data_IF_464272647015
#
_entry.id   IF_464272647015
#
_cell.length_a   1.000
_cell.length_b   1.000
_cell.length_c   1.000
_cell.angle_alpha   90.00
_cell.angle_beta   90.00
_cell.angle_gamma   90.00
#
_symmetry.space_group_name_H-M   'P 1'
#
loop_
_entity.id
_entity.type
_entity.pdbx_description
1 polymer ?
#
# COMPACT_ATOMS: atom_id res chain seq x y z
N UNK A 1 -19.68 20.02 2.67
CA UNK A 1 -21.57 19.21 2.82
C UNK A 1 -22.88 19.35 1.69
N UNK A 2 -22.89 18.77 0.92
CA UNK A 2 -23.94 19.11 -0.21
C UNK A 2 -25.05 19.35 -0.01
N UNK A 3 -25.72 19.13 0.96
CA UNK A 3 -27.02 19.57 2.19
C UNK A 3 -26.77 21.22 2.50
N UNK A 4 -25.41 21.89 2.66
CA UNK A 4 -25.23 23.15 3.29
C UNK A 4 -24.78 24.16 1.57
N UNK A 5 -24.87 23.75 0.33
CA UNK A 5 -24.43 24.05 -1.02
C UNK A 5 -25.47 25.20 -0.84
N UNK A 6 -25.60 26.69 -1.25
CA UNK A 6 -26.04 27.44 -1.05
C UNK A 6 -26.78 27.67 -2.96
N UNK A 7 -27.98 28.45 -2.62
CA UNK A 7 -28.98 28.58 -4.13
C UNK A 7 -27.89 29.12 -5.39
N UNK A 8 -27.43 28.79 -6.80
CA UNK A 8 -26.69 29.38 -7.18
C UNK A 8 -25.32 28.13 -7.27
N UNK A 9 -24.65 28.08 -6.54
CA UNK A 9 -23.28 27.40 -5.92
C UNK A 9 -23.50 25.83 -6.97
N UNK A 10 -24.86 24.90 -7.13
CA UNK A 10 -25.26 24.03 -7.30
C UNK A 10 -24.38 23.42 -8.65
N UNK A 11 -24.43 24.26 -9.47
CA UNK A 11 -23.69 23.72 -10.89
C UNK A 11 -22.13 23.57 -10.45
N UNK A 12 -21.65 24.92 -9.98
CA UNK A 12 -20.42 24.01 -9.88
C UNK A 12 -19.93 23.23 -9.23
N UNK A 13 -20.68 22.65 -8.13
CA UNK A 13 -20.50 21.14 -7.36
C UNK A 13 -20.90 20.57 -7.77
N UNK A 14 -22.06 20.16 -9.23
CA UNK A 14 -22.20 19.18 -10.38
C UNK A 14 -21.05 18.87 -10.76
N UNK A 15 -20.18 20.64 -11.91
CA UNK A 15 -19.33 20.53 -12.02
C UNK A 15 -18.03 19.47 -11.83
N UNK A 16 -18.25 19.89 -10.47
CA UNK A 16 -16.91 19.28 -9.71
C UNK A 16 -16.85 17.78 -9.82
N UNK A 17 -18.15 17.41 -9.47
CA UNK A 17 -18.92 16.06 -9.31
C UNK A 17 -18.22 14.97 -10.21
N UNK A 18 -18.49 15.86 -11.56
CA UNK A 18 -18.11 15.40 -12.70
C UNK A 18 -16.85 15.26 -13.14
N UNK A 19 -16.27 15.51 -12.28
CA UNK A 19 -14.29 15.87 -12.46
C UNK A 19 -14.27 17.12 -13.78
N UNK A 20 -14.91 17.94 -13.63
CA UNK A 20 -14.85 18.64 -14.88
C UNK A 20 -13.84 20.30 -14.43
N UNK A 21 -14.18 20.67 -13.29
CA UNK A 21 -13.80 21.91 -12.93
C UNK A 21 -12.25 21.34 -12.53
N UNK A 22 -12.02 20.77 -11.51
CA UNK A 22 -10.80 19.68 -11.00
C UNK A 22 -10.67 18.77 -11.00
N UNK A 23 -9.41 18.08 -11.59
CA UNK A 23 -9.00 16.79 -11.73
C UNK A 23 -8.61 16.20 -10.93
N UNK A 24 -8.99 14.84 -10.83
CA UNK A 24 -8.52 13.75 -9.48
C UNK A 24 -8.48 12.93 -10.50
N UNK A 25 -7.55 11.67 -10.03
CA UNK A 25 -7.03 10.72 -10.37
C UNK A 25 -8.44 9.65 -9.86
N UNK A 26 -8.43 9.33 -8.66
CA UNK A 26 -9.67 8.83 -8.54
C UNK A 26 -11.07 9.28 -8.80
N UNK A 27 -11.48 10.72 -9.25
CA UNK A 27 -12.72 11.21 -9.41
C UNK A 27 -13.08 11.79 -7.57
N UNK A 28 -14.52 12.09 -7.95
CA UNK A 28 -15.49 13.04 -6.82
C UNK A 28 -16.57 12.00 -6.60
N UNK A 29 -17.45 11.93 -5.38
CA UNK A 29 -18.10 10.92 -5.01
C UNK A 29 -19.13 11.88 -3.96
N UNK A 30 -20.47 11.83 -3.78
CA UNK A 30 -20.90 12.64 -3.30
C UNK A 30 -22.01 12.11 -1.91
N UNK A 31 -21.78 12.49 -0.80
CA UNK A 31 -22.75 11.90 0.36
C UNK A 31 -23.59 12.98 0.94
N UNK A 32 -24.52 12.26 1.88
CA UNK A 32 -25.36 13.24 2.60
C UNK A 32 -25.12 12.21 4.23
N UNK A 33 -24.55 13.30 5.17
CA UNK A 33 -24.44 12.71 6.05
C UNK A 33 -25.86 12.81 7.41
N UNK A 34 -25.49 12.83 8.26
CA UNK A 34 -26.91 13.07 9.45
C UNK A 34 -26.35 14.43 9.68
N UNK A 35 -27.48 15.34 9.41
CA UNK A 35 -27.67 16.43 10.32
C UNK A 35 -27.37 16.21 11.79
N UNK A 36 -27.11 17.50 12.53
CA UNK A 36 -26.90 18.01 13.60
C UNK A 36 -27.95 17.65 14.85
N UNK A 37 -29.46 17.87 14.01
CA UNK A 37 -30.38 17.73 14.37
C UNK A 37 -31.04 16.09 14.65
N UNK A 38 -30.49 15.36 13.46
CA UNK A 38 -30.90 13.87 13.47
C UNK A 38 -29.85 13.21 14.32
N UNK A 39 -28.65 13.73 14.56
CA UNK A 39 -28.13 12.96 15.72
C UNK A 39 -28.68 13.17 17.21
N UNK A 40 -29.12 14.20 17.70
CA UNK A 40 -29.63 14.46 18.95
C UNK A 40 -30.96 13.89 18.90
N UNK A 41 -31.67 13.54 17.74
CA UNK A 41 -33.05 12.98 17.75
C UNK A 41 -32.66 11.61 17.74
N UNK A 42 -31.18 11.08 17.39
CA UNK A 42 -30.97 9.44 17.89
C UNK A 42 -31.32 8.91 16.16
N UNK A 43 -31.30 9.85 15.04
CA UNK A 43 -31.63 8.78 14.07
C UNK A 43 -30.58 7.65 13.72
N UNK A 44 -31.35 6.65 13.36
CA UNK A 44 -30.32 5.31 13.30
C UNK A 44 -29.58 5.32 11.61
N UNK A 45 -29.00 4.61 11.20
CA UNK A 45 -28.23 4.83 10.44
C UNK A 45 -28.72 4.37 9.05
N UNK A 46 -29.62 2.96 9.50
CA UNK A 46 -30.19 3.00 8.09
C UNK A 46 -31.36 3.94 7.33
N UNK A 47 -32.15 5.05 8.54
CA UNK A 47 -32.48 5.91 8.08
C UNK A 47 -31.58 7.13 7.79
N UNK A 48 -30.93 7.03 8.30
CA UNK A 48 -29.80 8.15 7.84
C UNK A 48 -29.10 7.70 5.89
N UNK A 49 -29.37 6.74 5.74
CA UNK A 49 -29.08 6.13 4.69
C UNK A 49 -30.30 5.91 3.69
N UNK A 50 -31.58 6.35 3.92
CA UNK A 50 -32.79 6.35 3.27
C UNK A 50 -33.36 7.78 3.00
N UNK A 51 -32.97 8.88 4.29
CA UNK A 51 -32.28 10.17 3.89
C UNK A 51 -31.86 10.48 3.00
N UNK A 52 -30.70 9.85 2.86
CA UNK A 52 -29.55 10.30 1.83
C UNK A 52 -30.29 10.14 0.58
N UNK A 53 -30.93 8.76 0.01
CA UNK A 53 -31.09 8.56 -1.13
C UNK A 53 -32.42 9.08 -1.42
N UNK A 54 -33.05 9.71 -0.24
CA UNK A 54 -34.64 10.61 -0.52
C UNK A 54 -34.32 12.20 -1.38
N UNK A 55 -32.73 12.71 -0.78
CA UNK A 55 -32.71 14.18 -0.90
C UNK A 55 -31.12 13.87 -1.98
N UNK A 56 -30.79 12.76 -2.70
CA UNK A 56 -30.34 12.41 -3.94
C UNK A 56 -31.38 12.24 -5.53
N UNK A 57 -32.64 11.50 -5.12
CA UNK A 57 -33.48 11.11 -5.55
C UNK A 57 -34.25 12.52 -6.14
N UNK A 58 -35.18 13.48 -4.86
CA UNK A 58 -36.08 14.42 -4.56
C UNK A 58 -35.09 16.05 -5.13
N UNK A 59 -33.58 15.88 -5.04
CA UNK A 59 -33.56 17.23 -5.63
C UNK A 59 -33.06 17.64 -6.69
N UNK A 60 -33.38 18.71 -7.59
CA UNK A 60 -33.13 19.22 -8.99
C UNK A 60 -31.65 18.55 -9.35
N UNK A 61 -30.98 19.42 -8.96
CA UNK A 61 -29.55 19.11 -9.67
C UNK A 61 -29.06 17.59 -9.50
N UNK A 62 -28.84 17.08 -8.37
CA UNK A 62 -28.49 16.31 -7.92
C UNK A 62 -29.12 14.90 -8.46
N UNK A 63 -30.05 14.50 -8.53
CA UNK A 63 -31.24 13.92 -9.85
C UNK A 63 -30.83 13.59 -10.84
N UNK A 64 -29.58 14.57 -11.61
CA UNK A 64 -29.06 14.60 -13.23
C UNK A 64 -27.75 13.93 -12.71
N UNK A 65 -27.53 13.60 -11.37
CA UNK A 65 -25.65 12.96 -11.33
C UNK A 65 -25.91 11.68 -11.87
N UNK A 66 -25.27 10.87 -12.64
CA UNK A 66 -25.01 9.62 -11.86
C UNK A 66 -25.37 8.73 -10.89
N UNK A 67 -26.55 7.69 -10.59
CA UNK A 67 -26.43 7.03 -9.16
C UNK A 67 -24.79 6.59 -8.95
N UNK A 68 -23.68 6.18 -10.11
CA UNK A 68 -22.76 5.75 -9.30
C UNK A 68 -21.89 6.86 -8.43
N UNK A 69 -22.20 8.10 -8.81
CA UNK A 69 -21.50 9.45 -8.29
C UNK A 69 -21.70 9.92 -6.74
N UNK A 70 -22.66 9.19 -6.08
CA UNK A 70 -23.29 9.81 -4.90
C UNK A 70 -23.93 8.47 -3.92
N UNK A 71 -23.71 8.83 -2.78
CA UNK A 71 -24.63 7.95 -2.13
C UNK A 71 -23.40 6.67 -1.25
N UNK A 72 -23.73 6.58 0.13
CA UNK A 72 -22.69 5.68 0.99
C UNK A 72 -22.91 4.49 0.40
N UNK A 73 -23.75 3.42 -0.20
CA UNK A 73 -23.74 1.69 -0.45
C UNK A 73 -22.97 1.78 -1.96
N UNK A 74 -23.16 2.88 -2.93
CA UNK A 74 -22.01 3.16 -3.89
C UNK A 74 -20.62 3.28 -3.40
N UNK A 75 -20.65 4.35 -2.79
CA UNK A 75 -19.29 4.76 -1.82
C UNK A 75 -18.11 3.73 -1.68
N UNK A 76 -19.06 2.64 -0.68
CA UNK A 76 -18.44 1.46 -0.18
C UNK A 76 -17.72 0.38 -1.15
N UNK A 77 -18.45 0.30 -2.37
CA UNK A 77 -18.39 -0.64 -2.99
C UNK A 77 -17.31 -0.29 -4.13
N UNK A 78 -17.56 1.48 -4.30
CA UNK A 78 -16.18 2.17 -4.91
C UNK A 78 -14.45 1.98 -4.19
N UNK A 79 -14.76 2.17 -2.83
CA UNK A 79 -13.69 2.26 -2.32
C UNK A 79 -12.88 0.30 -2.20
N UNK A 80 -14.24 -0.33 -1.98
CA UNK A 80 -13.42 -1.70 -1.95
C UNK A 80 -12.63 -2.06 -3.03
N UNK A 81 -13.20 -1.90 -4.49
CA UNK A 81 -12.46 -2.22 -5.63
C UNK A 81 -11.28 -1.11 -5.81
N UNK A 82 -11.20 0.19 -5.56
CA UNK A 82 -10.07 0.72 -5.21
C UNK A 82 -8.56 0.47 -4.46
N UNK A 83 -9.39 -0.16 -3.10
CA UNK A 83 -8.56 -1.01 -2.26
C UNK A 83 -7.80 -2.69 -3.14
N UNK A 84 -9.02 -2.96 -3.44
CA UNK A 84 -8.33 -4.11 -3.91
C UNK A 84 -7.03 -4.15 -5.16
N UNK A 85 -7.45 -3.18 -5.77
CA UNK A 85 -6.56 -2.59 -6.78
C UNK A 85 -5.47 -2.45 -6.48
N UNK A 86 -5.26 -1.17 -5.20
CA UNK A 86 -3.64 -0.95 -4.53
C UNK A 86 -3.35 -2.37 -3.94
N UNK A 87 -4.08 -2.86 -3.34
CA UNK A 87 -4.07 -4.34 -3.01
C UNK A 87 -2.99 -5.14 -4.19
N UNK A 88 -3.59 -5.64 -4.77
CA UNK A 88 -3.11 -6.30 -5.93
C UNK A 88 -1.69 -5.88 -6.63
N UNK A 89 -1.47 -4.38 -6.62
CA UNK A 89 -0.67 -3.68 -7.43
C UNK A 89 0.49 -3.43 -6.06
N UNK A 90 0.33 -3.59 -4.99
CA UNK A 90 1.57 -3.09 -3.95
C UNK A 90 2.33 -4.75 -3.35
N UNK A 91 0.96 -5.68 -3.45
CA UNK A 91 1.51 -7.36 -2.87
C UNK A 91 2.76 -7.56 -3.24
N UNK A 92 3.13 -7.46 -5.26
CA UNK A 92 4.16 -8.19 -5.88
C UNK A 92 5.93 -7.00 -5.62
N UNK A 93 5.33 -6.02 -5.45
CA UNK A 93 6.66 -5.04 -4.74
C UNK A 93 7.37 -5.53 -3.93
N UNK A 94 6.29 -5.79 -2.39
CA UNK A 94 6.13 -6.67 -0.84
C UNK A 94 7.04 -7.57 -1.01
N UNK A 95 6.31 -8.70 -1.78
CA UNK A 95 6.89 -9.76 -1.78
C UNK A 95 8.09 -9.63 -2.26
N UNK A 96 8.83 -9.02 -4.05
CA UNK A 96 10.31 -8.93 -4.15
C UNK A 96 11.21 -8.31 -3.24
N UNK A 97 10.84 -7.22 -2.28
CA UNK A 97 11.61 -6.58 -1.45
C UNK A 97 11.67 -7.61 -0.33
N UNK A 98 10.65 -8.45 0.27
CA UNK A 98 11.10 -9.21 1.38
C UNK A 98 11.94 -10.63 0.66
N UNK A 99 11.80 -11.23 -0.53
CA UNK A 99 12.65 -11.96 -1.45
C UNK A 99 13.90 -11.58 -1.64
N UNK A 100 14.74 -9.96 -0.88
CA UNK A 100 16.00 -9.27 -1.84
C UNK A 100 16.43 -9.24 -0.21
N UNK A 101 15.70 -8.77 0.17
CA UNK A 101 16.55 -8.81 1.89
C UNK A 101 16.93 -9.96 2.48
N UNK A 102 15.88 -11.59 2.21
CA UNK A 102 15.95 -12.79 2.53
C UNK A 102 17.35 -13.04 1.76
N UNK A 103 17.56 -12.93 1.04
CA UNK A 103 18.46 -13.41 0.00
C UNK A 103 19.96 -12.72 0.73
N UNK A 104 20.11 -11.40 0.71
CA UNK A 104 20.98 -10.85 1.32
C UNK A 104 21.42 -11.14 2.49
N UNK A 105 20.79 -11.36 3.39
CA UNK A 105 20.89 -11.65 4.73
C UNK A 105 21.63 -13.16 4.98
N UNK A 106 21.31 -13.99 4.06
CA UNK A 106 21.72 -15.32 3.83
C UNK A 106 23.21 -15.50 3.58
N UNK A 107 22.92 -14.35 1.96
CA UNK A 107 24.42 -14.09 1.97
C UNK A 107 25.74 -13.63 3.01
N UNK A 108 25.24 -12.46 3.94
CA UNK A 108 25.59 -12.19 4.73
C UNK A 108 26.01 -13.00 5.69
N UNK A 109 25.15 -13.97 6.43
CA UNK A 109 24.99 -14.74 6.92
C UNK A 109 26.12 -16.54 6.49
N UNK A 110 26.03 -16.47 5.71
CA UNK A 110 27.13 -17.44 4.74
C UNK A 110 28.72 -16.79 4.89
N UNK A 111 28.73 -15.42 4.86
CA UNK A 111 29.64 -14.97 5.08
C UNK A 111 30.42 -14.51 6.67
N UNK A 112 29.99 -14.49 7.15
CA UNK A 112 30.11 -14.78 8.84
C UNK A 112 31.03 -16.28 8.79
N UNK A 113 30.57 -17.39 8.36
CA UNK A 113 30.72 -18.57 8.31
C UNK A 113 30.06 -19.39 9.40
N UNK A 114 30.59 -20.73 9.88
CA UNK A 114 29.97 -21.47 10.72
C UNK A 114 30.40 -21.35 12.01
N UNK A 115 29.28 -21.33 13.00
CA UNK A 115 29.25 -20.95 14.27
C UNK A 115 30.06 -22.00 15.03
N UNK A 116 31.23 -20.97 15.53
CA UNK A 116 32.35 -22.07 16.40
C UNK A 116 31.55 -22.30 17.99
N UNK A 117 30.80 -22.86 18.22
CA UNK A 117 30.03 -23.20 19.20
C UNK A 117 30.86 -24.67 20.25
N UNK A 118 31.45 -25.19 19.48
CA UNK A 118 31.87 -26.54 20.37
C UNK A 118 33.13 -26.10 20.22
N UNK A 119 34.46 -26.97 20.61
CA UNK A 119 35.61 -26.68 20.54
C UNK A 119 36.05 -27.77 19.03
N UNK A 120 35.68 -28.59 19.03
CA UNK A 120 36.00 -29.59 18.01
C UNK A 120 35.75 -28.72 17.14
N UNK A 121 34.59 -27.73 17.26
CA UNK A 121 34.37 -27.39 15.13
C UNK A 121 35.18 -26.03 15.29
N UNK A 122 35.72 -25.07 16.66
CA UNK A 122 37.05 -24.65 16.45
C UNK A 122 38.33 -24.92 16.01
N UNK A 123 38.53 -25.81 16.31
CA UNK A 123 40.28 -26.60 16.32
C UNK A 123 40.17 -26.84 14.32
N UNK A 124 38.60 -27.80 14.12
CA UNK A 124 38.41 -28.17 12.68
C UNK A 124 38.65 -26.89 11.81
N UNK A 125 38.04 -25.55 12.15
CA UNK A 125 37.97 -24.30 11.55
C UNK A 125 39.62 -23.49 11.61
N UNK A 126 40.00 -23.39 12.89
CA UNK A 126 41.61 -23.05 12.60
C UNK A 126 42.65 -23.96 11.58
N UNK A 127 42.54 -25.35 12.17
CA UNK A 127 43.07 -25.84 10.65
C UNK A 127 42.67 -25.63 9.11
N UNK A 128 41.47 -25.90 8.88
CA UNK A 128 41.60 -25.20 7.75
C UNK A 128 41.66 -23.61 6.84
N UNK A 129 41.60 -22.93 8.03
CA UNK A 129 42.43 -21.43 7.90
C UNK A 129 44.08 -21.67 7.92
N UNK A 130 44.58 -22.15 8.58
CA UNK A 130 45.90 -22.65 8.54
C UNK A 130 46.62 -23.23 7.26
N UNK A 131 45.73 -24.34 6.60
CA UNK A 131 45.28 -25.03 5.19
C UNK A 131 45.40 -23.55 4.05
N UNK A 132 44.51 -23.06 4.51
CA UNK A 132 44.23 -21.88 3.08
C UNK A 132 45.22 -20.78 3.86
N UNK A 133 46.01 -20.32 4.61
CA UNK A 133 47.13 -19.43 4.82
C UNK A 133 48.03 -19.71 3.96
N UNK A 134 48.49 -21.44 4.35
CA UNK A 134 49.47 -22.31 3.78
C UNK A 134 49.98 -21.88 2.13
N UNK A 135 48.57 -21.85 1.45
CA UNK A 135 48.38 -22.48 -0.01
C UNK A 135 48.53 -21.16 -0.52
N UNK A 136 47.69 -19.88 0.07
CA UNK A 136 48.30 -18.63 -0.34
C UNK A 136 49.24 -18.17 -0.36
N UNK A 137 50.13 -18.53 0.67
CA UNK A 137 51.39 -18.61 0.65
C UNK A 137 52.52 -18.77 -0.17
N UNK A 138 51.88 -20.17 -0.73
CA UNK A 138 52.77 -20.93 -2.10
C UNK A 138 52.43 -20.38 -2.93
N UNK A 139 51.09 -19.96 -3.09
CA UNK A 139 50.84 -19.44 -4.80
C UNK A 139 51.51 -18.08 -4.72
N UNK A 140 51.97 -17.28 -3.50
CA UNK A 140 51.94 -16.23 -3.88
C UNK A 140 54.03 -16.08 -4.19
N UNK A 141 54.37 -16.82 -3.49
CA UNK A 141 55.71 -17.31 -3.79
C UNK A 141 56.33 -17.93 -5.08
N UNK A 142 55.41 -19.30 -5.83
CA UNK A 142 54.81 -19.30 -7.21
C UNK A 142 54.40 -18.06 -7.87
N UNK A 143 54.36 -16.99 -7.77
CA UNK A 143 54.22 -15.84 -8.55
C UNK A 143 52.61 -16.10 -9.23
N UNK A 144 51.60 -16.64 -8.87
CA UNK A 144 50.40 -17.13 -9.46
C UNK A 144 49.43 -16.35 -8.99
N UNK A 145 49.11 -15.52 -7.76
CA UNK A 145 48.48 -14.44 -7.02
C UNK A 145 47.78 -13.33 -8.09
N UNK A 146 47.69 -13.64 -9.69
CA UNK A 146 47.12 -12.18 -10.45
C UNK A 146 45.78 -13.09 -10.75
N UNK A 147 45.53 -13.82 -9.95
CA UNK A 147 44.36 -14.37 -10.59
C UNK A 147 42.73 -15.05 -9.75
N UNK A 148 42.94 -14.57 -8.85
CA UNK A 148 41.98 -15.35 -7.68
C UNK A 148 41.24 -14.29 -7.01
N UNK A 149 41.39 -12.72 -7.89
CA UNK A 149 40.38 -12.01 -7.24
C UNK A 149 39.14 -11.70 -8.46
N UNK A 150 37.93 -12.64 -8.84
CA UNK A 150 36.89 -12.38 -8.49
C UNK A 150 35.86 -13.18 -8.58
#
# INVERSE_FOLDING_TARGET
KVDLVDAGAELAVHELLLNKKKRMHLGYHAVKCRSQRELTKGTSIDKGVANELAFFGQHEYWRKLSPHLWGVPRLSERLVSILQDNIRRSLPKVITEISTRMAETQKELLRLGTPLESQGAQRQQVGKWAEQYLRLMEAAMGGLLIGCVN
#
